data_IF_371293439306
#
_entry.id   IF_371293439306
#
_cell.length_a   1.000
_cell.length_b   1.000
_cell.length_c   1.000
_cell.angle_alpha   90.00
_cell.angle_beta   90.00
_cell.angle_gamma   90.00
#
_symmetry.space_group_name_H-M   'P 1'
#
loop_
_entity.id
_entity.type
_entity.pdbx_description
1 polymer ?
#
# COMPACT_ATOMS: atom_id res chain seq x y z
N UNK A 1 67.03 25.65 15.61
CA UNK A 1 65.21 25.90 15.29
C UNK A 1 64.94 25.20 14.11
N UNK A 2 64.79 23.71 14.15
CA UNK A 2 64.01 23.15 14.00
C UNK A 2 62.72 22.82 13.54
N UNK A 3 61.56 23.62 12.46
CA UNK A 3 60.13 23.34 12.47
C UNK A 3 59.95 21.88 12.01
N UNK A 4 59.14 20.83 12.56
CA UNK A 4 58.61 20.16 11.97
C UNK A 4 57.73 20.06 11.57
N UNK A 5 57.04 19.87 10.08
CA UNK A 5 55.95 20.13 9.42
C UNK A 5 54.97 19.20 9.58
N UNK A 6 54.05 18.87 10.57
CA UNK A 6 53.19 17.49 10.36
C UNK A 6 52.01 17.47 9.47
N UNK A 7 52.06 16.78 7.99
CA UNK A 7 51.47 16.63 7.16
C UNK A 7 50.22 15.64 7.92
N UNK A 8 49.31 15.82 8.42
CA UNK A 8 47.58 15.28 8.67
C UNK A 8 47.06 14.96 6.87
N UNK A 9 47.37 13.65 6.83
CA UNK A 9 46.76 13.01 5.21
C UNK A 9 45.39 12.67 6.24
N UNK A 10 44.67 13.89 5.49
CA UNK A 10 43.32 13.31 5.67
C UNK A 10 42.73 11.77 5.20
N UNK A 11 42.32 11.06 5.34
CA UNK A 11 41.32 9.94 4.50
C UNK A 11 39.99 10.15 4.11
N UNK A 12 39.38 10.91 3.06
CA UNK A 12 38.67 10.98 2.51
C UNK A 12 38.03 9.44 2.31
N UNK A 13 37.53 8.81 3.19
CA UNK A 13 36.07 7.32 2.88
C UNK A 13 35.49 7.67 2.06
N UNK A 14 35.30 7.57 0.86
CA UNK A 14 34.63 7.84 -0.44
C UNK A 14 33.34 6.40 -0.10
N UNK A 15 32.38 6.84 0.72
CA UNK A 15 30.95 5.37 0.32
C UNK A 15 30.68 5.42 -0.80
N UNK A 16 31.33 4.64 -1.42
CA UNK A 16 30.53 3.94 -2.60
C UNK A 16 29.11 4.02 -2.36
N UNK A 17 27.93 4.05 -2.78
CA UNK A 17 26.75 3.86 -2.27
C UNK A 17 26.97 2.73 -3.78
N UNK A 18 27.54 1.56 -3.64
CA UNK A 18 26.92 0.55 -4.76
C UNK A 18 25.88 -0.12 -4.71
N UNK A 19 25.23 0.70 -6.21
CA UNK A 19 24.25 -0.06 -6.87
C UNK A 19 24.07 -1.51 -6.82
N UNK A 20 23.42 -2.40 -5.68
CA UNK A 20 23.53 -3.11 -5.62
C UNK A 20 22.45 -3.95 -7.00
N UNK A 21 22.91 -4.62 -8.21
CA UNK A 21 22.21 -4.75 -9.22
C UNK A 21 22.02 -6.39 -8.56
N UNK A 22 21.00 -6.21 -7.50
CA UNK A 22 20.87 -7.57 -6.96
C UNK A 22 19.06 -8.14 -6.95
N UNK A 23 18.65 -9.06 -6.89
CA UNK A 23 17.53 -9.97 -6.77
C UNK A 23 16.75 -8.77 -5.37
N UNK A 24 14.89 -8.63 -5.79
CA UNK A 24 14.49 -7.90 -4.69
C UNK A 24 14.77 -8.03 -3.22
N UNK A 25 15.24 -7.14 -2.66
CA UNK A 25 15.37 -7.54 -0.84
C UNK A 25 14.21 -8.11 -0.18
N UNK A 26 14.23 -9.25 1.37
CA UNK A 26 13.79 -9.49 1.78
C UNK A 26 13.74 -8.69 2.94
N UNK A 27 12.11 -8.49 3.85
CA UNK A 27 12.37 -7.59 5.17
C UNK A 27 11.84 -9.12 6.07
N UNK A 28 11.72 -8.50 7.21
CA UNK A 28 11.56 -8.83 8.48
C UNK A 28 10.38 -8.94 9.27
N UNK A 29 9.14 -7.54 8.77
CA UNK A 29 8.67 -6.61 9.23
C UNK A 29 7.97 -6.11 8.62
N UNK A 30 6.23 -5.74 8.52
CA UNK A 30 5.89 -4.30 7.88
C UNK A 30 6.41 -2.57 7.60
N UNK A 31 7.11 -2.68 8.92
CA UNK A 31 7.69 -1.53 9.43
C UNK A 31 8.78 -1.39 8.67
N UNK A 32 9.48 -2.55 7.95
CA UNK A 32 11.07 -2.51 7.23
C UNK A 32 10.62 -2.09 5.58
N UNK A 33 9.68 -2.29 5.17
CA UNK A 33 8.95 -2.27 4.00
C UNK A 33 8.95 -0.50 3.17
N UNK A 34 9.97 -0.70 2.27
CA UNK A 34 9.66 0.79 1.35
C UNK A 34 8.37 0.80 0.91
N UNK A 35 7.67 2.59 1.59
CA UNK A 35 6.42 2.70 0.90
C UNK A 35 6.71 4.13 -0.16
N UNK A 36 6.09 4.28 -0.90
CA UNK A 36 5.98 5.55 -1.66
C UNK A 36 5.00 5.94 -2.31
N UNK A 37 4.56 7.44 -2.96
CA UNK A 37 3.71 7.78 -3.72
C UNK A 37 4.15 7.74 -5.23
N UNK A 38 3.42 7.30 -5.75
CA UNK A 38 3.29 6.90 -7.28
C UNK A 38 3.27 8.19 -7.95
N UNK A 39 4.14 8.43 -8.97
CA UNK A 39 4.41 10.06 -9.92
C UNK A 39 2.89 10.21 -10.26
N UNK A 40 1.41 9.29 -10.32
CA UNK A 40 0.26 9.32 -10.88
C UNK A 40 -0.73 10.25 -9.36
N UNK A 41 0.33 10.27 -8.45
CA UNK A 41 -0.20 10.99 -7.40
C UNK A 41 -1.45 10.84 -6.35
N UNK A 42 -1.74 9.29 -6.77
CA UNK A 42 -2.85 8.62 -6.47
C UNK A 42 -2.64 6.75 -5.61
N UNK A 43 -1.72 6.35 -6.20
CA UNK A 43 -1.42 5.17 -6.28
C UNK A 43 -0.05 4.90 -4.67
N UNK A 44 -0.36 4.20 -3.85
CA UNK A 44 0.91 3.86 -3.06
C UNK A 44 1.00 2.92 -3.21
N UNK A 45 2.39 2.37 -3.51
CA UNK A 45 3.40 1.18 -3.57
C UNK A 45 3.81 0.91 -2.57
N UNK A 46 3.75 -0.38 -1.71
CA UNK A 46 4.14 -0.92 -0.60
C UNK A 46 5.65 -2.20 -0.96
N UNK A 47 6.26 -2.63 -0.56
CA UNK A 47 7.12 -3.35 -1.11
C UNK A 47 8.64 -3.27 -1.88
N UNK A 48 9.21 -3.79 -2.66
CA UNK A 48 10.67 -3.77 -2.98
C UNK A 48 10.30 -3.32 -4.31
N UNK A 49 10.78 -1.93 -5.10
CA UNK A 49 10.47 -1.18 -6.35
C UNK A 49 10.92 -2.31 -7.36
N UNK A 50 12.13 -3.51 -7.07
CA UNK A 50 12.56 -4.76 -7.96
C UNK A 50 11.44 -6.32 -7.64
N UNK A 51 10.54 -5.96 -6.72
CA UNK A 51 9.60 -7.43 -7.04
C UNK A 51 9.02 -7.72 -8.36
N UNK A 52 9.02 -8.71 -8.63
CA UNK A 52 8.77 -9.12 -10.49
C UNK A 52 7.71 -8.84 -10.14
N UNK A 53 6.91 -9.04 -9.23
CA UNK A 53 5.39 -9.67 -9.38
C UNK A 53 4.39 -8.07 -8.54
N UNK A 54 3.89 -7.26 -9.29
CA UNK A 54 3.10 -6.23 -8.98
C UNK A 54 1.23 -6.54 -8.97
N UNK A 55 1.02 -6.62 -7.72
CA UNK A 55 -0.38 -6.46 -7.69
C UNK A 55 -0.84 -5.35 -7.49
N UNK A 56 -1.89 -4.52 -8.06
CA UNK A 56 -2.55 -3.56 -7.64
C UNK A 56 -4.00 -3.66 -7.40
N UNK A 57 -3.94 -3.15 -5.80
CA UNK A 57 -5.87 -2.98 -5.73
C UNK A 57 -6.42 -2.14 -5.02
N UNK A 58 -7.57 -2.24 -5.42
CA UNK A 58 -8.75 -1.44 -5.70
C UNK A 58 -9.38 -1.44 -4.21
N UNK A 59 -9.50 -1.05 -3.54
CA UNK A 59 -10.21 -1.30 -1.84
C UNK A 59 -10.84 0.36 -1.36
N UNK A 60 -11.79 0.06 -0.57
CA UNK A 60 -12.82 1.42 0.49
C UNK A 60 -12.58 0.61 1.47
N UNK A 61 -11.98 1.31 3.12
CA UNK A 61 -11.70 1.49 4.05
C UNK A 61 -13.07 0.45 4.81
N UNK A 62 -14.46 0.90 3.97
CA UNK A 62 -15.51 -0.09 4.94
C UNK A 62 -15.76 -0.73 3.93
N UNK A 63 -15.51 -1.59 3.01
CA UNK A 63 -16.05 -2.71 2.25
C UNK A 63 -15.49 -3.80 2.98
N UNK A 64 -16.92 -4.71 3.61
CA UNK A 64 -16.71 -6.03 3.98
C UNK A 64 -15.75 -7.16 3.48
N UNK A 65 -16.18 -7.04 2.02
CA UNK A 65 -15.47 -8.12 1.20
C UNK A 65 -14.31 -7.43 1.22
N UNK A 66 -13.45 -5.98 1.13
CA UNK A 66 -11.73 -5.68 1.62
C UNK A 66 -11.81 -6.18 2.79
N UNK A 67 -12.12 -5.87 3.82
CA UNK A 67 -11.80 -6.37 5.42
C UNK A 67 -11.70 -8.13 5.33
N UNK A 68 -12.54 -9.00 4.63
CA UNK A 68 -12.72 -10.21 4.54
C UNK A 68 -11.01 -10.66 3.97
N UNK A 69 -10.74 -9.97 2.51
CA UNK A 69 -9.93 -10.31 1.80
C UNK A 69 -8.44 -10.14 2.58
N UNK A 70 -8.09 -8.77 3.48
CA UNK A 70 -7.15 -8.00 4.32
C UNK A 70 -7.07 -9.32 5.69
N UNK A 71 -8.01 -9.51 6.15
CA UNK A 71 -7.90 -10.25 7.07
C UNK A 71 -7.62 -11.44 7.39
N UNK A 72 -8.70 -12.75 6.36
CA UNK A 72 -8.71 -13.89 6.20
C UNK A 72 -8.53 -14.58 4.68
N UNK A 73 -8.50 -13.95 3.66
CA UNK A 73 -8.69 -14.17 2.56
C UNK A 73 -7.21 -13.97 2.33
N UNK A 74 -6.55 -13.67 1.04
CA UNK A 74 -5.43 -13.90 0.53
C UNK A 74 -4.36 -12.73 0.67
N UNK A 75 -5.17 -11.56 1.52
CA UNK A 75 -4.47 -9.95 2.05
C UNK A 75 -2.98 -10.52 2.82
N UNK A 76 -3.42 -11.72 3.68
CA UNK A 76 -2.35 -12.04 4.49
C UNK A 76 -1.28 -13.08 3.57
N UNK A 77 -1.17 -13.72 2.69
CA UNK A 77 -0.15 -14.35 1.59
C UNK A 77 0.19 -13.27 0.97
N UNK A 78 -0.61 -12.73 0.37
CA UNK A 78 -0.14 -10.85 -0.14
C UNK A 78 1.15 -10.42 0.27
N UNK A 79 0.99 -9.85 1.89
CA UNK A 79 1.74 -9.37 2.44
C UNK A 79 3.11 -9.99 3.23
N UNK A 80 2.83 -11.72 3.10
CA UNK A 80 3.65 -12.26 3.02
C UNK A 80 5.07 -12.35 2.09
N UNK A 81 4.73 -12.71 0.40
CA UNK A 81 5.19 -12.38 -0.23
C UNK A 81 5.82 -11.28 -0.66
N UNK A 82 4.94 -9.84 -0.12
CA UNK A 82 5.82 -8.40 -0.26
C UNK A 82 7.08 -8.90 0.48
N UNK A 83 7.08 -9.50 1.90
CA UNK A 83 8.29 -9.49 2.71
C UNK A 83 9.11 -9.74 2.50
N UNK A 84 8.88 -10.83 1.68
CA UNK A 84 9.84 -11.69 0.86
C UNK A 84 10.14 -10.61 -0.73
N UNK A 85 10.15 -10.44 -0.65
CA UNK A 85 10.55 -9.34 -1.69
C UNK A 85 10.02 -10.10 -3.09
N UNK A 86 8.78 -11.15 -3.31
CA UNK A 86 8.83 -11.89 -4.27
C UNK A 86 7.98 -10.69 -5.01
N UNK A 87 6.75 -10.03 -4.70
CA UNK A 87 5.57 -9.08 -4.55
C UNK A 87 5.65 -7.63 -4.16
N UNK A 88 5.36 -6.61 -4.62
CA UNK A 88 5.11 -5.67 -4.17
C UNK A 88 3.77 -5.12 -4.67
N UNK A 89 3.02 -4.36 -3.90
CA UNK A 89 1.67 -4.07 -3.55
C UNK A 89 1.04 -2.44 -3.66
N UNK A 90 0.26 -2.22 -4.66
CA UNK A 90 0.18 -1.06 -4.71
C UNK A 90 -1.47 -1.31 -4.41
N UNK A 91 -2.24 0.49 -4.21
CA UNK A 91 -3.24 0.68 -4.04
C UNK A 91 -3.27 2.14 -4.32
N UNK A 92 -5.28 1.33 -4.68
CA UNK A 92 -5.55 2.68 -5.32
C UNK A 92 -6.95 3.07 -4.33
N UNK A 93 -7.36 3.96 -3.21
CA UNK A 93 -8.01 3.48 -2.22
C UNK A 93 -9.49 4.04 -2.71
N UNK A 94 -10.60 4.09 -2.87
CA UNK A 94 -12.06 4.26 -2.89
C UNK A 94 -12.25 4.85 -1.99
N UNK A 95 -13.40 5.58 -2.31
CA UNK A 95 -14.28 6.31 -1.11
C UNK A 95 -15.71 5.90 -1.64
N UNK A 96 -16.21 5.53 -2.55
CA UNK A 96 -17.24 5.68 -2.74
C UNK A 96 -18.55 5.10 -2.21
N UNK A 97 -18.30 4.27 -1.17
CA UNK A 97 -19.44 3.92 0.27
C UNK A 97 -19.87 5.06 0.58
N UNK A 98 -19.01 5.85 0.86
CA UNK A 98 -19.37 7.24 1.82
C UNK A 98 -21.27 7.59 0.75
N UNK A 99 -20.46 8.01 -0.86
CA UNK A 99 -21.68 8.24 -1.29
C UNK A 99 -22.84 7.23 -1.03
N UNK A 100 -22.68 5.83 -1.06
CA UNK A 100 -23.53 5.06 -1.62
C UNK A 100 -24.18 4.81 0.02
N UNK A 101 -23.97 4.54 1.37
CA UNK A 101 -24.52 4.28 2.39
C UNK A 101 -24.57 5.02 3.20
N UNK A 102 -23.93 6.47 2.65
CA UNK A 102 -23.48 7.81 3.60
C UNK A 102 -22.59 7.97 4.70
N UNK A 103 -22.45 9.42 5.03
CA UNK A 103 -21.35 9.18 5.99
C UNK A 103 -19.86 9.81 5.36
N UNK A 104 -18.72 9.57 5.68
CA UNK A 104 -17.54 10.07 5.48
C UNK A 104 -16.77 9.81 6.20
N UNK A 105 -16.74 8.17 6.37
CA UNK A 105 -15.30 7.31 7.04
C UNK A 105 -14.46 6.96 5.95
N UNK A 106 -15.09 6.23 4.82
CA UNK A 106 -14.14 6.10 3.84
C UNK A 106 -12.87 7.29 2.99
N UNK A 107 -13.54 8.45 3.36
CA UNK A 107 -13.13 9.34 3.26
C UNK A 107 -12.11 9.80 4.03
N UNK A 108 -12.37 9.91 5.10
CA UNK A 108 -11.56 9.88 6.58
C UNK A 108 -10.30 9.44 6.78
N UNK A 109 -10.71 7.93 6.17
CA UNK A 109 -9.63 6.46 6.34
C UNK A 109 -8.89 6.65 5.49
N UNK A 110 -9.12 7.17 4.33
CA UNK A 110 -8.53 7.37 3.02
C UNK A 110 -7.23 8.70 3.26
N UNK A 111 -7.85 9.87 3.91
CA UNK A 111 -7.10 10.78 4.34
C UNK A 111 -6.40 10.44 5.45
N UNK A 112 -6.13 9.95 6.40
CA UNK A 112 -5.67 9.53 7.29
C UNK A 112 -4.12 8.49 7.16
N UNK A 113 -4.40 7.67 6.44
CA UNK A 113 -3.67 6.85 5.65
C UNK A 113 -2.88 7.26 4.63
N UNK A 114 -3.22 8.43 4.05
CA UNK A 114 -2.45 9.78 3.00
C UNK A 114 -1.49 10.21 4.17
N UNK A 115 -2.17 10.29 5.01
CA UNK A 115 -1.14 11.14 6.09
C UNK A 115 -0.10 10.20 6.68
N UNK A 116 -0.59 8.52 6.99
CA UNK A 116 0.68 7.06 7.69
C UNK A 116 1.19 7.71 6.97
N UNK A 117 1.62 7.54 5.45
CA UNK A 117 2.40 7.38 4.35
C UNK A 117 3.65 8.78 4.30
N UNK A 118 3.37 9.93 4.87
CA UNK A 118 4.53 10.77 5.20
C UNK A 118 5.01 10.58 6.66
N UNK A 119 4.53 9.78 6.69
CA UNK A 119 5.35 9.70 8.27
C UNK A 119 5.78 7.94 8.33
N UNK A 120 6.03 7.27 6.64
CA UNK A 120 6.61 5.95 6.35
C UNK A 120 5.93 4.68 6.78
N UNK A 121 4.18 5.24 7.46
CA UNK A 121 3.35 3.69 8.41
C UNK A 121 2.49 3.69 7.65
N UNK A 122 2.22 4.13 6.60
CA UNK A 122 1.04 3.74 5.44
C UNK A 122 0.76 1.87 6.09
N UNK A 123 1.32 0.86 5.57
CA UNK A 123 1.04 -0.99 5.80
C UNK A 123 0.96 -1.13 7.17
N UNK A 124 1.77 -0.54 8.02
CA UNK A 124 1.14 -0.59 9.48
C UNK A 124 -0.47 -0.31 9.78
N UNK A 125 -0.46 1.21 9.00
CA UNK A 125 -1.98 1.67 9.90
C UNK A 125 -2.72 1.07 8.88
N UNK A 126 -2.74 0.59 7.57
CA UNK A 126 -3.64 0.21 6.74
C UNK A 126 -4.43 -1.59 7.63
N UNK A 127 -3.42 -2.49 7.91
CA UNK A 127 -3.67 -3.32 8.61
C UNK A 127 -4.51 -3.22 10.32
N UNK A 128 -3.95 -2.32 10.65
CA UNK A 128 -5.10 -1.82 12.06
C UNK A 128 -6.07 -1.29 11.59
N UNK A 129 -6.13 -0.08 10.31
CA UNK A 129 -7.68 0.23 10.26
C UNK A 129 -8.28 -1.17 9.84
N UNK A 130 -8.39 -2.31 9.08
CA UNK A 130 -9.20 -3.40 8.22
C UNK A 130 -9.31 -4.28 10.05
N UNK A 131 -8.55 -4.37 10.86
CA UNK A 131 -8.42 -5.28 11.78
C UNK A 131 -9.25 -4.97 13.14
N UNK A 132 -9.51 -3.69 12.54
CA UNK A 132 -10.73 -2.87 12.87
C UNK A 132 -12.31 -2.19 12.62
N UNK A 133 -12.25 -2.71 11.39
CA UNK A 133 -13.33 -1.64 10.47
C UNK A 133 -14.25 -2.25 11.19
N UNK A 134 -14.81 -0.90 11.26
CA UNK A 134 -16.50 -0.47 11.58
C UNK A 134 -17.43 -1.51 10.85
N UNK A 135 -18.74 -1.89 11.00
CA UNK A 135 -19.56 -2.31 10.22
C UNK A 135 -20.16 -1.03 8.84
N UNK A 136 -20.24 -1.77 8.06
CA UNK A 136 -20.18 -1.22 6.23
C UNK A 136 -21.46 0.37 6.36
N UNK A 137 -22.31 -0.27 7.22
CA UNK A 137 -23.35 0.61 7.77
C UNK A 137 -22.99 2.35 8.60
N UNK A 138 -22.44 1.73 9.53
CA UNK A 138 -21.61 2.85 10.49
C UNK A 138 -20.78 3.23 9.92
N UNK A 139 -20.75 4.94 9.88
CA UNK A 139 -20.06 5.95 9.97
C UNK A 139 -18.67 5.76 11.00
N UNK A 140 -18.56 4.91 11.35
CA UNK A 140 -17.52 4.52 12.00
C UNK A 140 -15.80 5.00 12.37
N UNK A 141 -15.23 5.31 11.32
CA UNK A 141 -14.27 6.22 10.66
C UNK A 141 -14.35 7.28 11.25
N UNK A 142 -14.55 8.16 12.42
CA UNK A 142 -14.14 9.07 13.06
C UNK A 142 -12.80 9.64 13.28
N UNK A 143 -12.88 10.60 12.88
CA UNK A 143 -11.02 11.73 14.01
C UNK A 143 -10.65 10.46 14.87
N UNK A 144 -11.55 10.53 15.95
CA UNK A 144 -11.50 10.52 17.19
C UNK A 144 -11.36 8.65 16.95
N UNK A 145 -11.81 8.05 16.65
CA UNK A 145 -11.72 6.47 16.24
C UNK A 145 -10.14 6.58 15.46
N UNK A 146 -10.06 6.99 14.16
CA UNK A 146 -8.63 7.20 13.31
C UNK A 146 -7.64 7.49 14.00
N UNK A 147 -7.70 8.44 15.49
CA UNK A 147 -6.65 8.52 15.83
C UNK A 147 -6.28 7.82 17.29
N UNK A 148 -7.03 6.75 17.88
CA UNK A 148 -7.23 6.14 18.91
C UNK A 148 -6.31 4.88 18.30
N UNK A 149 -6.79 4.24 16.48
CA UNK A 149 -6.27 2.96 16.25
C UNK A 149 -4.92 3.53 15.64
N UNK A 150 -4.89 4.91 15.18
CA UNK A 150 -3.20 5.39 15.24
C UNK A 150 -2.02 5.34 15.94
N UNK A 151 -2.88 4.98 17.50
CA UNK A 151 -2.27 4.54 18.46
C UNK A 151 -1.38 3.20 19.00
N UNK A 152 -1.79 2.62 17.91
CA UNK A 152 -1.80 0.66 17.90
C UNK A 152 -0.13 0.76 17.10
N UNK A 153 -0.01 2.00 16.39
CA UNK A 153 1.04 1.90 15.09
C UNK A 153 2.22 2.63 16.28
N UNK A 154 3.54 2.00 16.05
CA UNK A 154 4.83 2.50 17.07
C UNK A 154 5.11 3.99 15.85
N UNK A 155 5.12 4.60 17.01
CA UNK A 155 5.86 6.36 16.24
C UNK A 155 4.83 7.01 14.94
N UNK A 156 3.59 6.47 14.93
CA UNK A 156 2.56 7.66 14.22
C UNK A 156 2.17 8.55 14.42
N UNK A 157 1.54 8.58 15.87
CA UNK A 157 0.80 9.27 16.39
C UNK A 157 1.90 10.77 17.03
N UNK A 158 1.63 12.32 16.31
CA UNK A 158 2.44 13.24 16.48
C UNK A 158 1.25 14.42 16.18
N UNK A 159 1.88 15.61 16.15
CA UNK A 159 0.96 16.73 15.97
C UNK A 159 0.65 17.02 14.34
N UNK A 160 1.75 16.45 13.67
CA UNK A 160 1.74 17.20 12.08
C UNK A 160 0.56 15.46 11.63
N UNK A 161 0.52 14.33 12.00
CA UNK A 161 -0.67 12.98 12.23
C UNK A 161 -2.12 13.83 12.11
N UNK A 162 -1.73 14.16 13.92
CA UNK A 162 -3.04 14.16 14.64
C UNK A 162 -3.86 15.62 13.74
N UNK A 163 -3.09 16.97 13.07
CA UNK A 163 -3.56 17.88 12.34
C UNK A 163 -4.36 17.32 10.85
N UNK A 164 -3.36 16.67 10.13
CA UNK A 164 -3.99 15.99 9.15
C UNK A 164 -4.79 14.81 9.32
N UNK A 165 -5.29 14.30 9.97
CA UNK A 165 -6.19 13.51 10.18
C UNK A 165 -8.00 14.67 10.47
N UNK A 166 -7.62 15.55 11.71
CA UNK A 166 -8.67 16.58 11.71
C UNK A 166 -9.06 17.43 10.90
N UNK A 167 -7.81 17.60 10.30
CA UNK A 167 -8.28 19.12 9.22
C UNK A 167 -8.42 18.65 8.00
N UNK A 168 -8.42 17.11 7.36
CA UNK A 168 -8.90 16.54 6.11
C UNK A 168 -8.01 17.52 5.57
N UNK A 169 -6.21 17.00 5.54
CA UNK A 169 -5.39 18.17 5.03
C UNK A 169 -4.70 17.33 3.57
N UNK A 170 -5.09 16.19 3.37
CA UNK A 170 -5.10 15.43 2.38
C UNK A 170 -6.30 14.91 1.41
N UNK A 171 -7.38 15.61 1.72
CA UNK A 171 -8.53 16.21 1.10
C UNK A 171 -8.33 16.10 -0.85
N UNK A 172 -7.18 16.52 -1.07
CA UNK A 172 -7.27 16.32 -2.55
C UNK A 172 -6.67 14.77 -3.42
N UNK A 173 -5.80 14.39 -2.42
CA UNK A 173 -5.62 12.97 -2.45
C UNK A 173 -6.77 12.08 -2.20
N UNK A 174 -7.74 12.13 -1.41
CA UNK A 174 -8.96 11.64 -1.25
C UNK A 174 -9.78 11.79 -2.77
N UNK A 175 -10.04 13.08 -3.28
CA UNK A 175 -10.68 13.65 -4.27
C UNK A 175 -9.81 12.44 -5.72
N UNK A 176 -8.51 12.81 -6.00
CA UNK A 176 -7.98 12.00 -6.85
C UNK A 176 -7.81 10.73 -6.83
N UNK A 177 -7.59 10.04 -5.72
CA UNK A 177 -7.90 8.33 -5.81
C UNK A 177 -9.01 8.01 -6.21
N UNK A 178 -10.25 8.67 -5.09
CA UNK A 178 -11.66 8.19 -5.74
C UNK A 178 -11.82 7.98 -7.30
N UNK A 179 -11.68 9.32 -8.44
CA UNK A 179 -11.36 9.41 -9.29
C UNK A 179 -10.88 8.27 -9.88
N UNK A 180 -9.63 7.96 -10.11
CA UNK A 180 -8.81 6.98 -10.50
C UNK A 180 -9.06 5.65 -10.16
N UNK A 181 -9.64 5.13 -9.11
CA UNK A 181 -10.54 4.15 -9.04
C UNK A 181 -11.88 4.25 -10.35
N UNK A 182 -12.60 5.11 -10.32
CA UNK A 182 -13.66 5.36 -11.13
C UNK A 182 -12.95 4.98 -12.52
N UNK A 183 -12.26 5.87 -12.84
CA UNK A 183 -10.93 5.37 -13.86
C UNK A 183 -11.09 3.91 -14.63
N UNK A 184 -10.83 3.40 -13.52
CA UNK A 184 -10.26 1.79 -13.58
C UNK A 184 -11.25 1.18 -14.03
N UNK A 185 -12.42 1.15 -13.60
CA UNK A 185 -13.81 0.07 -14.49
C UNK A 185 -13.86 0.44 -15.88
N UNK A 186 -13.09 1.63 -16.77
CA UNK A 186 -13.43 2.16 -17.82
C UNK A 186 -15.02 2.45 -18.07
N UNK A 187 -15.32 2.31 -19.65
CA UNK A 187 -16.59 2.62 -19.83
C UNK A 187 -18.04 1.32 -19.79
N UNK A 188 -17.43 0.49 -19.25
CA UNK A 188 -18.29 -0.73 -18.66
C UNK A 188 -18.67 -0.30 -17.79
N UNK A 189 -17.29 0.16 -16.92
CA UNK A 189 -18.03 0.65 -15.13
C UNK A 189 -17.44 1.53 -14.85
N UNK A 190 -18.62 2.56 -15.02
CA UNK A 190 -18.02 3.96 -14.59
C UNK A 190 -18.20 4.51 -13.48
N UNK A 191 -18.45 4.04 -12.54
CA UNK A 191 -18.31 4.01 -11.28
C UNK A 191 -17.42 3.36 -10.41
N UNK A 192 -16.50 2.18 -11.59
CA UNK A 192 -15.34 1.84 -10.45
C UNK A 192 -15.22 0.50 -10.86
N UNK A 193 -13.81 -0.65 -11.02
CA UNK A 193 -14.01 -1.67 -10.72
C UNK A 193 -14.66 -2.81 -9.83
N UNK A 194 -15.15 -2.25 -8.96
CA UNK A 194 -15.52 -2.49 -7.36
C UNK A 194 -14.83 -2.77 -6.67
N UNK A 195 -14.85 -3.49 -5.14
CA UNK A 195 -13.90 -3.55 -4.05
C UNK A 195 -14.24 -4.79 -3.47
N UNK A 196 -12.73 -5.85 -3.24
CA UNK A 196 -11.55 -5.81 -3.61
C UNK A 196 -11.72 -6.10 -5.05
N UNK A 197 -10.62 -5.10 -5.89
CA UNK A 197 -10.19 -5.60 -7.51
C UNK A 197 -8.60 -5.84 -7.48
N UNK A 198 -8.00 -7.13 -7.88
CA UNK A 198 -7.06 -7.33 -7.96
C UNK A 198 -6.75 -7.13 -9.31
N UNK A 199 -5.02 -6.49 -9.79
CA UNK A 199 -4.53 -6.03 -11.08
C UNK A 199 -3.37 -6.99 -10.93
N UNK A 200 -3.01 -8.19 -11.48
CA UNK A 200 -1.53 -8.35 -11.02
C UNK A 200 -1.12 -8.52 -12.22
N UNK A 201 0.37 -7.73 -12.36
CA UNK A 201 1.29 -7.48 -13.77
C UNK A 201 0.19 -6.40 -14.78
N UNK A 202 -0.39 -6.10 -14.29
CA UNK A 202 -1.17 -5.26 -15.25
C UNK A 202 -2.41 -5.83 -16.04
N UNK A 203 -2.94 -7.07 -15.82
CA UNK A 203 -3.77 -8.30 -15.84
C UNK A 203 -4.82 -8.35 -14.47
N UNK A 204 -6.10 -7.75 -14.80
CA UNK A 204 -7.07 -7.69 -13.79
C UNK A 204 -7.49 -9.28 -13.61
N UNK A 205 -7.88 -9.57 -12.54
CA UNK A 205 -9.03 -11.13 -12.03
C UNK A 205 -10.00 -10.51 -12.59
N UNK A 206 -9.83 -11.77 -13.72
CA UNK A 206 -11.90 -11.68 -13.93
C UNK A 206 -12.59 -11.98 -13.04
N UNK A 207 -14.01 -11.32 -13.17
CA UNK A 207 -14.55 -11.56 -12.10
C UNK A 207 -15.00 -12.56 -11.58
N UNK A 208 -15.12 -13.74 -12.63
CA UNK A 208 -15.16 -15.36 -12.71
C UNK A 208 -14.26 -15.97 -11.90
N UNK A 209 -13.54 -15.64 -11.26
CA UNK A 209 -12.50 -16.08 -10.62
C UNK A 209 -12.44 -15.45 -9.05
N UNK A 210 -12.76 -14.18 -8.89
CA UNK A 210 -12.88 -13.73 -7.97
C UNK A 210 -12.68 -13.81 -6.31
N UNK A 211 -12.95 -15.48 -6.49
CA UNK A 211 -12.65 -16.36 -5.29
C UNK A 211 -11.37 -16.69 -5.01
N UNK A 212 -10.39 -16.62 -5.84
CA UNK A 212 -9.10 -16.48 -5.28
C UNK A 212 -8.69 -15.67 -4.62
N UNK A 213 -9.18 -14.06 -4.27
CA UNK A 213 -8.79 -13.44 -3.22
C UNK A 213 -9.53 -13.66 -2.15
N UNK A 214 -10.13 -14.79 -2.27
CA UNK A 214 -10.75 -15.65 -0.75
C UNK A 214 -9.87 -16.84 -0.14
N UNK A 215 -9.07 -17.43 -0.94
CA UNK A 215 -8.40 -18.46 -1.18
C UNK A 215 -6.74 -18.12 -1.64
N UNK A 216 -6.09 -18.43 -0.05
CA UNK A 216 -4.37 -17.54 0.00
C UNK A 216 -3.73 -18.40 -0.49
N UNK A 217 -3.95 -19.91 -0.61
CA UNK A 217 -3.02 -21.05 -1.28
C UNK A 217 -3.05 -20.59 -2.92
N UNK A 218 -4.63 -20.59 -3.52
CA UNK A 218 -4.65 -20.34 -5.11
C UNK A 218 -4.25 -19.19 -5.42
N UNK A 219 -4.18 -17.73 -4.48
CA UNK A 219 -3.81 -16.39 -4.37
C UNK A 219 -1.96 -16.69 -4.86
N UNK A 220 -1.55 -17.47 -3.92
CA UNK A 220 0.29 -18.02 -4.07
C UNK A 220 0.30 -18.66 -5.00
N UNK A 221 0.00 -19.37 -5.67
CA UNK A 221 0.38 -20.00 -6.28
C UNK A 221 -0.14 -19.61 -7.93
N UNK A 222 -0.91 -18.02 -8.07
CA UNK A 222 -0.98 -17.41 -9.36
C UNK A 222 0.80 -16.45 -8.93
N UNK A 223 0.52 -15.46 -8.24
CA UNK A 223 1.51 -15.09 -7.97
C UNK A 223 2.97 -15.90 -8.10
N UNK A 224 3.44 -17.06 -7.68
CA UNK A 224 4.62 -17.68 -8.22
C UNK A 224 4.31 -18.04 -9.71
N UNK A 225 3.49 -18.17 -10.32
CA UNK A 225 2.86 -18.81 -11.32
C UNK A 225 3.42 -17.31 -12.38
N UNK A 226 3.00 -15.96 -12.04
CA UNK A 226 2.94 -14.74 -12.83
C UNK A 226 4.52 -14.45 -12.49
N UNK A 227 5.46 -14.74 -11.07
CA UNK A 227 6.81 -14.03 -11.21
C UNK A 227 7.51 -15.02 -12.14
N UNK A 228 7.53 -16.57 -12.30
CA UNK A 228 7.91 -17.49 -12.97
C UNK A 228 7.92 -17.21 -14.91
N UNK A 229 7.04 -16.59 -15.14
CA UNK A 229 6.51 -16.21 -16.38
C UNK A 229 7.41 -15.01 -16.99
N UNK A 230 7.38 -14.01 -15.86
CA UNK A 230 8.30 -12.66 -15.70
C UNK A 230 9.31 -12.71 -15.80
N UNK A 231 9.96 -13.91 -15.25
CA UNK A 231 11.92 -14.50 -14.96
C UNK A 231 12.02 -14.80 -16.58
N UNK A 232 11.11 -15.80 -17.03
CA UNK A 232 11.35 -16.58 -18.64
C UNK A 232 11.53 -15.72 -19.68
N UNK A 233 10.49 -14.16 -19.81
CA UNK A 233 11.02 -13.16 -20.14
C UNK A 233 11.63 -12.52 -20.31
N UNK A 234 12.11 -11.95 -19.34
CA UNK A 234 13.80 -11.40 -18.88
C UNK A 234 14.62 -12.24 -19.74
N UNK A 235 14.78 -13.16 -19.47
CA UNK A 235 15.83 -14.00 -19.49
C UNK A 235 16.29 -14.01 -21.74
N UNK A 236 15.41 -13.74 -21.91
CA UNK A 236 15.16 -13.97 -23.66
C UNK A 236 15.18 -12.66 -24.52
N UNK A 237 15.20 -11.61 -23.52
CA UNK A 237 15.45 -10.28 -24.08
C UNK A 237 17.53 -10.03 -23.56
#
# INVERSE_FOLDING_TARGET
>A
VGWAVVCVAGMFALAACGQQDGLAGTYRSVEELPEELGRDGTTVTVGDPRALVTVHLYEDLRCPVCEEFEISGAGPDLREATLEGTAKTQYTLASFLDDRVGGSGSKKAVNALRAALEEGKFAEYHEVLYANQPEEVVDGYTDAFLLELAGQVEGLRGPEFDDAVRTMKYRGFVTASQKAYEMAGGPAEPEGPGTPTAVVNGTPIPAEYNGILMDGAAFTELLESVGRATLWEADRT
#
